data_IF_010805004678
#
_entry.id   IF_010805004678
#
_cell.length_a   1.000
_cell.length_b   1.000
_cell.length_c   1.000
_cell.angle_alpha   90.00
_cell.angle_beta   90.00
_cell.angle_gamma   90.00
#
_symmetry.space_group_name_H-M   'P 1'
#
loop_
_entity.id
_entity.type
_entity.pdbx_description
1 polymer ?
#
# COMPACT_ATOMS: atom_id res chain seq x y z
N UNK A 1 -29.01 10.35 -9.35
CA UNK A 1 -29.84 11.61 -9.26
C UNK A 1 -28.57 12.31 -10.60
N UNK A 2 -28.32 13.59 -10.74
CA UNK A 2 -27.06 14.47 -11.20
C UNK A 2 -26.00 14.02 -10.44
N UNK A 3 -25.05 13.63 -10.78
CA UNK A 3 -23.69 13.16 -10.55
C UNK A 3 -22.93 14.03 -9.44
N UNK A 4 -22.91 15.60 -9.52
CA UNK A 4 -21.88 16.11 -8.76
C UNK A 4 -23.03 16.28 -7.56
N UNK A 5 -24.31 16.29 -7.46
CA UNK A 5 -24.95 16.46 -6.40
C UNK A 5 -24.66 15.02 -5.59
N UNK A 6 -25.00 13.87 -6.22
CA UNK A 6 -25.29 12.51 -5.56
C UNK A 6 -23.54 12.66 -5.10
N UNK A 7 -22.35 12.71 -5.66
CA UNK A 7 -20.92 12.89 -5.41
C UNK A 7 -20.89 13.73 -3.47
N UNK A 8 -21.33 15.08 -3.64
CA UNK A 8 -20.93 15.97 -2.56
C UNK A 8 -22.35 15.54 -1.48
N UNK A 9 -23.32 14.43 -1.75
CA UNK A 9 -23.95 14.10 -0.67
C UNK A 9 -23.80 12.89 -0.21
N UNK A 10 -23.05 12.14 -0.90
CA UNK A 10 -22.08 10.85 -0.34
C UNK A 10 -21.31 11.52 0.29
N UNK A 11 -20.23 12.43 0.30
CA UNK A 11 -19.18 13.11 0.55
C UNK A 11 -19.66 13.38 2.43
N UNK A 12 -20.90 14.13 2.15
CA UNK A 12 -21.63 14.80 3.20
C UNK A 12 -22.06 13.88 4.33
N UNK A 13 -22.95 12.76 3.64
CA UNK A 13 -23.09 11.62 4.51
C UNK A 13 -22.34 10.69 5.41
N UNK A 14 -20.83 11.14 4.99
CA UNK A 14 -19.80 10.24 5.50
C UNK A 14 -18.73 11.35 6.49
N UNK A 15 -19.12 12.33 6.17
CA UNK A 15 -18.32 13.12 7.20
C UNK A 15 -17.46 13.74 6.01
N UNK A 16 -16.82 13.27 5.10
CA UNK A 16 -15.59 13.93 4.54
C UNK A 16 -14.99 14.87 4.26
N UNK A 17 -14.16 15.72 4.72
CA UNK A 17 -13.95 16.78 4.70
C UNK A 17 -13.50 17.26 3.37
N UNK A 18 -14.20 17.46 2.36
CA UNK A 18 -13.81 18.18 0.49
C UNK A 18 -13.84 19.66 0.76
N UNK A 19 -13.93 20.10 1.39
CA UNK A 19 -13.34 21.54 1.11
C UNK A 19 -11.73 21.77 1.06
N UNK A 20 -11.89 22.88 -0.43
CA UNK A 20 -10.37 23.36 -0.55
C UNK A 20 -9.37 23.89 1.22
N UNK A 21 -8.16 23.68 1.06
CA UNK A 21 -7.44 24.00 2.15
C UNK A 21 -6.99 25.23 1.84
N UNK A 22 -6.62 25.83 3.73
CA UNK A 22 -7.39 26.80 3.71
C UNK A 22 -5.91 27.45 4.05
N UNK A 23 -6.05 29.19 3.54
CA UNK A 23 -4.39 29.98 3.18
C UNK A 23 -3.56 30.04 4.17
N UNK A 24 -3.90 29.38 5.98
CA UNK A 24 -3.07 28.86 6.63
C UNK A 24 -2.60 27.75 6.05
N UNK A 25 -2.65 26.67 5.71
CA UNK A 25 -2.69 25.10 5.08
C UNK A 25 -1.47 25.39 4.23
N UNK A 26 -1.82 25.92 3.37
CA UNK A 26 -1.06 26.71 2.23
C UNK A 26 0.11 27.29 2.48
N UNK A 27 0.23 28.48 3.42
CA UNK A 27 1.43 29.17 3.61
C UNK A 27 2.15 28.24 4.48
N UNK A 28 2.11 26.57 5.09
CA UNK A 28 2.76 26.10 5.54
C UNK A 28 3.90 25.10 4.24
N UNK A 29 3.36 25.24 3.07
CA UNK A 29 3.86 24.63 1.90
C UNK A 29 5.55 25.10 1.25
N UNK A 30 6.33 24.40 0.79
CA UNK A 30 7.57 25.16 0.70
C UNK A 30 6.89 26.06 -0.82
N UNK A 31 8.06 26.75 -1.11
CA UNK A 31 8.24 27.78 -2.13
C UNK A 31 7.74 26.75 -3.40
N UNK A 32 7.17 27.52 -4.55
CA UNK A 32 7.42 26.20 -5.92
C UNK A 32 8.60 26.55 -6.41
N UNK A 33 9.91 27.38 -5.93
CA UNK A 33 11.01 27.40 -6.57
C UNK A 33 11.95 26.38 -5.51
N UNK A 34 11.54 25.92 -4.43
CA UNK A 34 12.31 24.72 -3.88
C UNK A 34 12.63 23.52 -4.58
N UNK A 35 13.81 23.14 -4.19
CA UNK A 35 15.01 22.34 -4.67
C UNK A 35 15.59 21.57 -4.12
N UNK A 36 15.59 20.72 -3.77
CA UNK A 36 16.98 20.20 -3.30
C UNK A 36 18.47 20.16 -3.27
N UNK A 37 19.03 20.64 -2.90
CA UNK A 37 20.53 21.56 -3.58
C UNK A 37 21.41 20.42 -2.52
N UNK A 38 22.44 20.26 -3.03
CA UNK A 38 24.03 19.00 -2.80
C UNK A 38 24.10 19.77 -1.44
N UNK A 39 24.34 21.16 -1.09
CA UNK A 39 24.36 21.52 -0.09
C UNK A 39 23.49 21.36 1.30
N UNK A 40 22.37 20.99 0.89
CA UNK A 40 21.48 20.45 1.88
C UNK A 40 21.42 18.99 2.87
N UNK A 41 22.44 18.38 2.04
CA UNK A 41 23.00 16.91 2.68
C UNK A 41 24.10 17.27 3.71
N UNK A 42 24.61 18.78 3.54
CA UNK A 42 25.86 18.57 4.95
C UNK A 42 25.33 18.88 6.22
N UNK A 43 24.18 20.21 6.35
CA UNK A 43 23.20 20.77 7.26
C UNK A 43 22.10 19.65 7.87
N UNK A 44 21.92 18.54 7.03
CA UNK A 44 20.86 16.96 7.84
C UNK A 44 21.95 16.20 8.38
N UNK A 45 22.73 16.08 9.85
CA UNK A 45 23.85 15.36 10.34
C UNK A 45 22.07 13.72 9.93
N UNK A 46 23.09 12.38 9.36
CA UNK A 46 22.28 11.00 9.70
C UNK A 46 21.89 10.99 8.29
N UNK A 47 21.50 11.64 7.61
CA UNK A 47 21.28 11.19 5.64
C UNK A 47 22.37 10.69 4.91
N UNK A 48 21.85 9.15 4.24
CA UNK A 48 22.94 8.92 3.59
C UNK A 48 22.28 8.85 1.90
N UNK A 49 23.11 9.46 0.66
CA UNK A 49 22.57 9.46 -0.47
C UNK A 49 22.83 8.12 -1.40
N UNK A 50 21.53 7.53 -1.97
CA UNK A 50 21.29 6.45 -2.48
C UNK A 50 21.14 6.32 -3.49
N UNK A 51 21.20 7.49 -4.29
CA UNK A 51 20.64 8.02 -6.36
C UNK A 51 21.91 7.31 -6.54
N UNK A 52 22.76 6.05 -6.25
CA UNK A 52 23.48 5.26 -6.74
C UNK A 52 22.66 4.02 -7.04
N UNK A 53 21.88 3.97 -6.54
CA UNK A 53 21.53 2.77 -6.70
C UNK A 53 20.03 2.16 -7.60
N UNK A 54 19.83 1.30 -8.09
CA UNK A 54 18.76 1.18 -9.24
C UNK A 54 17.55 0.87 -8.44
N UNK A 55 16.52 1.84 -7.89
CA UNK A 55 15.35 1.98 -7.29
C UNK A 55 14.33 2.22 -8.55
N UNK A 56 13.39 1.77 -8.38
CA UNK A 56 12.30 2.17 -8.78
C UNK A 56 10.65 1.66 -8.02
N UNK A 57 9.75 2.51 -8.80
CA UNK A 57 8.54 2.29 -8.14
C UNK A 57 7.54 1.48 -9.15
N UNK A 58 7.07 0.85 -8.37
CA UNK A 58 5.73 -0.01 -9.23
C UNK A 58 4.18 0.37 -8.98
N UNK A 59 3.56 0.57 -10.06
CA UNK A 59 2.25 1.51 -9.75
C UNK A 59 0.99 1.29 -10.18
N UNK A 60 -0.08 1.76 -9.94
CA UNK A 60 -1.39 2.03 -10.54
C UNK A 60 -1.12 2.82 -12.33
N UNK A 61 -1.59 2.33 -13.38
CA UNK A 61 -1.71 2.91 -14.00
C UNK A 61 -2.19 4.69 -13.51
N UNK A 62 -1.42 6.00 -14.25
CA UNK A 62 -2.16 6.80 -13.61
C UNK A 62 -1.81 7.10 -12.14
N UNK A 63 -0.75 6.44 -11.24
CA UNK A 63 -1.50 6.92 -10.27
C UNK A 63 0.15 8.17 -9.88
N UNK A 64 -0.81 9.20 -9.19
CA UNK A 64 0.12 9.96 -8.40
C UNK A 64 0.69 10.40 -7.25
N UNK A 65 0.81 9.44 -6.53
CA UNK A 65 1.13 9.69 -5.56
C UNK A 65 2.30 7.97 -4.71
N UNK A 66 3.23 8.45 -5.52
CA UNK A 66 4.41 7.63 -5.06
C UNK A 66 4.85 7.61 -4.15
N UNK A 67 3.95 7.01 -2.93
CA UNK A 67 4.48 6.50 -1.35
C UNK A 67 6.12 5.68 -1.41
N UNK A 68 6.18 4.45 -2.35
CA UNK A 68 7.01 3.68 -2.31
C UNK A 68 7.59 3.19 -3.42
N UNK A 69 8.91 2.64 -3.29
CA UNK A 69 9.53 2.16 -4.26
C UNK A 69 10.32 1.08 -3.58
N UNK A 70 11.20 0.46 -4.44
CA UNK A 70 12.18 -0.87 -4.21
C UNK A 70 13.33 -0.80 -5.03
N UNK A 71 14.43 -1.58 -4.21
CA UNK A 71 15.52 -1.93 -4.86
C UNK A 71 16.06 -3.41 -4.16
N UNK A 72 16.55 -4.00 -5.44
CA UNK A 72 17.45 -5.47 -4.77
C UNK A 72 18.38 -5.38 -5.24
N UNK A 73 19.43 -5.64 -4.34
CA UNK A 73 20.49 -5.88 -4.92
C UNK A 73 21.42 -6.98 -4.33
N UNK A 74 22.69 -8.04 -5.00
CA UNK A 74 23.04 -8.81 -4.25
C UNK A 74 24.97 -8.63 -3.59
N UNK A 75 24.45 -9.37 -2.82
CA UNK A 75 26.05 -8.54 -1.64
C UNK A 75 26.81 -9.49 -2.20
N UNK A 76 28.50 -9.23 -1.54
CA UNK A 76 30.04 -10.27 -2.00
C UNK A 76 29.50 -11.16 -1.21
N UNK A 77 28.93 -11.09 -0.13
CA UNK A 77 28.78 -12.27 0.98
C UNK A 77 27.26 -13.14 0.47
N UNK A 78 27.30 -13.43 -0.40
CA UNK A 78 26.02 -14.51 -1.24
C UNK A 78 24.59 -13.93 -0.35
N UNK A 79 24.80 -13.02 0.27
CA UNK A 79 23.28 -12.29 1.00
C UNK A 79 22.44 -11.74 -0.17
N UNK A 80 20.98 -10.90 -0.22
CA UNK A 80 20.77 -9.84 -0.99
C UNK A 80 20.38 -9.04 -0.14
N UNK A 81 20.74 -7.69 -0.51
CA UNK A 81 19.84 -6.33 -0.07
C UNK A 81 19.00 -5.84 -0.57
N UNK A 82 17.60 -5.73 0.05
CA UNK A 82 16.56 -5.03 -0.19
C UNK A 82 16.48 -4.02 0.10
N UNK A 83 15.88 -3.01 -0.43
CA UNK A 83 15.50 -1.60 0.47
C UNK A 83 14.13 -1.22 -0.02
N UNK A 84 12.93 -0.83 1.03
CA UNK A 84 11.83 -0.30 0.77
C UNK A 84 12.56 1.51 1.17
N UNK A 85 12.00 2.36 0.14
CA UNK A 85 11.80 3.39 0.11
C UNK A 85 10.66 4.12 0.41
N UNK A 86 10.27 4.92 1.35
CA UNK A 86 8.62 5.42 1.84
C UNK A 86 9.39 7.07 1.72
N UNK A 87 7.91 7.61 0.82
CA UNK A 87 8.60 9.05 0.38
C UNK A 87 8.18 9.50 2.14
N UNK A 88 9.37 10.73 2.08
CA UNK A 88 9.45 11.39 3.72
C UNK A 88 8.65 12.57 4.19
N UNK A 89 7.46 11.88 4.13
CA UNK A 89 6.76 13.38 4.51
C UNK A 89 6.41 14.39 5.58
N UNK A 90 7.12 13.24 6.73
CA UNK A 90 7.84 13.61 8.19
C UNK A 90 8.53 15.20 7.70
N UNK A 91 9.61 15.00 6.44
CA UNK A 91 10.28 16.34 6.60
C UNK A 91 9.81 17.84 6.09
N UNK A 92 8.34 17.71 5.48
CA UNK A 92 7.39 18.66 5.05
C UNK A 92 6.86 19.24 5.79
N UNK A 93 5.64 18.32 6.19
CA UNK A 93 5.02 18.27 7.87
C UNK A 93 5.67 18.58 8.92
N UNK A 94 5.39 19.70 9.85
CA UNK A 94 6.27 19.93 11.21
C UNK A 94 5.24 19.00 12.05
N UNK A 95 5.22 18.88 13.05
CA UNK A 95 3.71 18.62 14.31
C UNK A 95 3.28 19.92 14.90
N UNK A 96 2.22 20.12 15.02
CA UNK A 96 1.34 21.46 15.35
C UNK A 96 1.08 22.33 14.55
N UNK A 97 1.86 22.56 13.25
CA UNK A 97 1.22 23.43 12.33
C UNK A 97 0.02 23.29 11.37
N UNK A 98 -0.22 24.24 11.31
CA UNK A 98 -1.97 23.95 10.24
C UNK A 98 -1.72 23.20 9.08
N UNK A 99 -1.20 22.81 8.76
CA UNK A 99 -0.92 21.56 7.66
C UNK A 99 -0.51 20.29 8.51
N UNK A 100 -0.01 19.82 9.42
CA UNK A 100 0.13 19.07 10.39
C UNK A 100 -1.97 18.95 11.12
N UNK A 101 -2.44 19.56 11.54
CA UNK A 101 -3.83 19.93 12.03
C UNK A 101 -4.72 19.25 11.12
N UNK A 102 -4.60 19.97 9.32
CA UNK A 102 -5.59 19.57 8.65
C UNK A 102 -5.27 18.10 8.58
N UNK A 103 -3.73 17.80 8.23
CA UNK A 103 -3.53 16.19 7.76
C UNK A 103 -4.67 15.23 8.60
N UNK A 104 -3.94 15.29 9.92
CA UNK A 104 -4.62 14.58 11.12
C UNK A 104 -6.32 15.15 11.46
N UNK A 105 -7.07 16.47 10.76
CA UNK A 105 -8.49 16.09 10.95
C UNK A 105 -8.83 15.14 9.46
N UNK A 106 -8.33 15.23 8.78
CA UNK A 106 -8.74 14.24 6.91
C UNK A 106 -8.62 12.90 7.68
N UNK A 107 -7.50 12.44 7.83
CA UNK A 107 -6.80 11.27 8.48
C UNK A 107 -6.74 10.55 7.21
N UNK A 108 -7.00 10.54 6.00
CA UNK A 108 -6.92 9.33 4.74
C UNK A 108 -7.17 10.09 3.83
N UNK A 109 -6.60 9.57 2.61
CA UNK A 109 -7.15 10.45 0.99
C UNK A 109 -8.78 8.98 0.80
N UNK A 110 -9.87 10.40 0.70
CA UNK A 110 -10.63 9.08 0.21
C UNK A 110 -10.95 9.58 -1.83
N UNK A 111 -11.14 8.21 -2.07
CA UNK A 111 -10.67 8.19 -3.31
C UNK A 111 -12.25 7.63 -3.89
N UNK A 112 -12.72 8.37 -5.20
CA UNK A 112 -13.86 8.22 -5.74
C UNK A 112 -13.89 7.94 -7.13
N UNK A 113 -14.80 7.58 -8.03
CA UNK A 113 -14.59 7.46 -9.14
C UNK A 113 -15.06 8.94 -9.79
N UNK A 114 -14.19 9.09 -10.79
CA UNK A 114 -14.72 10.59 -11.84
C UNK A 114 -14.02 10.15 -13.01
N UNK A 115 -14.43 11.54 -13.81
CA UNK A 115 -14.31 11.83 -15.05
C UNK A 115 -13.13 12.67 -15.34
N UNK A 116 -12.56 12.26 -16.58
CA UNK A 116 -11.62 13.19 -16.62
C UNK A 116 -11.99 13.60 -18.28
N UNK A 117 -11.86 14.77 -19.01
CA UNK A 117 -12.00 15.12 -20.53
C UNK A 117 -10.42 14.48 -21.47
N UNK A 118 -9.28 13.95 -21.31
CA UNK A 118 -8.31 13.46 -21.56
C UNK A 118 -8.24 12.60 -22.24
N UNK A 119 -8.01 12.69 -23.53
CA UNK A 119 -8.03 11.26 -24.60
C UNK A 119 -7.63 10.02 -23.78
N UNK A 120 -7.75 8.79 -23.87
CA UNK A 120 -6.92 7.54 -23.30
C UNK A 120 -6.10 7.95 -22.01
N UNK A 121 -7.06 7.56 -20.55
CA UNK A 121 -6.38 6.21 -19.81
C UNK A 121 -7.64 5.97 -18.99
N UNK A 122 -7.24 4.90 -17.59
CA UNK A 122 -7.63 4.56 -17.15
C UNK A 122 -8.87 5.67 -15.87
N UNK A 123 -9.77 5.27 -15.24
CA UNK A 123 -10.65 6.19 -14.54
C UNK A 123 -9.18 6.55 -13.38
N UNK A 124 -9.31 8.02 -13.62
CA UNK A 124 -8.58 8.47 -12.16
C UNK A 124 -9.64 8.93 -11.25
N UNK A 125 -9.13 7.72 -10.02
CA UNK A 125 -9.47 8.08 -8.76
C UNK A 125 -9.65 8.97 -8.15
N UNK A 126 -10.33 9.91 -8.44
CA UNK A 126 -9.90 11.59 -7.70
C UNK A 126 -9.68 11.33 -6.74
N UNK A 127 -8.85 12.28 -5.57
CA UNK A 127 -8.79 12.59 -4.33
C UNK A 127 -10.07 13.71 -4.34
N UNK A 128 -11.03 13.10 -3.14
CA UNK A 128 -12.16 13.90 -3.06
C UNK A 128 -11.67 14.59 -1.22
N UNK A 129 -11.08 14.14 -0.84
CA UNK A 129 -10.23 14.59 -0.04
C UNK A 129 -8.97 14.04 0.20
N UNK A 130 -8.04 14.78 0.38
CA UNK A 130 -6.85 14.04 0.77
C UNK A 130 -6.13 14.43 2.46
N UNK A 131 -5.15 13.73 2.90
CA UNK A 131 -4.38 13.91 4.00
C UNK A 131 -3.38 15.13 3.57
N UNK A 132 -2.76 14.55 2.35
CA UNK A 132 -1.72 15.75 2.22
C UNK A 132 -1.77 16.48 0.89
N UNK A 133 -1.16 17.84 0.98
CA UNK A 133 -1.12 19.06 0.38
C UNK A 133 0.69 18.71 -0.51
N UNK A 134 0.13 19.73 -1.54
CA UNK A 134 1.08 19.37 -2.65
C UNK A 134 1.26 20.22 -3.33
N UNK A 135 2.06 20.48 -4.76
CA UNK A 135 2.71 21.33 -5.72
C UNK A 135 2.78 21.08 -7.07
N UNK A 136 2.28 20.95 -7.93
CA UNK A 136 2.94 21.03 -9.53
C UNK A 136 2.44 21.96 -10.24
N UNK A 137 3.12 22.00 -11.67
CA UNK A 137 2.75 22.98 -12.74
C UNK A 137 1.65 22.28 -13.53
N UNK A 138 0.31 22.98 -13.87
CA UNK A 138 -0.16 22.88 -14.57
C UNK A 138 -1.80 23.68 -14.30
N UNK A 139 -2.09 24.22 -15.38
CA UNK A 139 -3.11 25.92 -14.91
C UNK A 139 -4.23 25.75 -15.30
N UNK A 140 -4.85 25.85 -13.79
CA UNK A 140 -6.53 26.51 -13.78
C UNK A 140 -7.34 25.64 -12.44
N UNK A 141 -7.13 26.56 -11.43
CA UNK A 141 -8.51 26.25 -10.43
C UNK A 141 -8.72 24.85 -9.64
N UNK A 142 -7.66 24.36 -9.10
CA UNK A 142 -7.67 23.51 -8.32
C UNK A 142 -6.63 22.93 -7.40
N UNK A 143 -5.95 22.93 -6.27
CA UNK A 143 -5.20 21.94 -5.59
C UNK A 143 -3.88 21.83 -6.08
N UNK A 144 -2.82 22.45 -5.55
CA UNK A 144 -1.57 22.67 -5.85
C UNK A 144 -1.15 21.68 -5.86
N UNK A 145 -0.34 20.33 -6.17
CA UNK A 145 -0.23 18.91 -6.32
C UNK A 145 1.42 18.64 -6.75
N UNK A 146 1.91 17.94 -5.38
CA UNK A 146 3.69 17.84 -5.31
C UNK A 146 4.15 17.11 -5.97
N UNK A 147 5.20 17.16 -7.04
CA UNK A 147 5.85 16.27 -7.89
C UNK A 147 7.09 15.89 -6.88
N UNK A 148 6.65 14.36 -6.13
CA UNK A 148 6.70 13.53 -5.67
C UNK A 148 7.97 12.28 -6.65
N UNK A 149 7.70 12.88 -7.61
CA UNK A 149 7.98 11.93 -8.89
C UNK A 149 9.33 12.82 -8.82
N UNK A 150 9.81 13.88 -8.88
CA UNK A 150 10.92 14.67 -9.77
C UNK A 150 11.95 14.49 -8.19
N UNK A 151 13.17 14.21 -9.23
CA UNK A 151 14.05 13.49 -9.36
C UNK A 151 15.11 13.40 -7.99
N UNK A 152 14.92 14.36 -7.05
CA UNK A 152 15.82 14.95 -5.63
C UNK A 152 14.97 14.66 -3.91
N UNK A 153 14.20 14.09 -3.98
CA UNK A 153 12.88 13.99 -2.67
C UNK A 153 13.42 13.02 -1.75
N UNK A 154 13.58 13.70 -0.20
CA UNK A 154 14.28 12.84 0.67
C UNK A 154 13.02 11.55 1.11
N UNK A 155 14.15 10.25 1.40
CA UNK A 155 12.79 9.46 1.37
C UNK A 155 13.44 8.26 3.15
N UNK A 156 12.41 8.24 3.63
CA UNK A 156 12.67 7.37 4.66
C UNK A 156 13.27 5.55 3.73
N UNK A 157 13.91 4.94 4.58
CA UNK A 157 14.43 3.47 3.70
C UNK A 157 14.12 2.34 4.48
N UNK A 158 13.88 1.34 4.45
CA UNK A 158 13.87 0.21 5.85
C UNK A 158 15.01 -1.05 4.70
N UNK A 159 16.11 -1.10 5.20
CA UNK A 159 17.05 -2.09 4.34
C UNK A 159 16.26 -3.47 5.31
N UNK A 160 16.40 -4.70 4.46
CA UNK A 160 16.16 -5.97 5.12
C UNK A 160 17.44 -6.58 3.80
N UNK A 161 18.48 -7.18 4.70
CA UNK A 161 19.32 -7.98 4.29
C UNK A 161 18.97 -9.37 4.52
N UNK A 162 19.01 -10.30 3.36
CA UNK A 162 18.17 -11.53 3.29
C UNK A 162 19.52 -12.42 3.06
N UNK A 163 19.45 -13.38 4.10
CA UNK A 163 20.87 -14.59 3.70
C UNK A 163 19.86 -15.98 3.37
N UNK A 164 20.19 -16.29 2.32
CA UNK A 164 19.28 -17.30 1.48
C UNK A 164 17.69 -17.78 2.05
N UNK A 165 17.39 -18.61 2.43
CA UNK A 165 16.59 -18.94 2.91
C UNK A 165 16.13 -19.05 4.62
N UNK A 166 17.09 -18.09 5.13
CA UNK A 166 16.79 -18.40 6.32
C UNK A 166 15.94 -17.12 6.84
N UNK A 167 15.83 -16.54 8.16
CA UNK A 167 14.84 -15.38 8.88
C UNK A 167 15.51 -14.06 8.08
N UNK A 168 14.81 -13.34 7.72
CA UNK A 168 15.52 -12.04 7.53
C UNK A 168 15.86 -10.81 8.05
N UNK A 169 17.16 -10.51 7.98
CA UNK A 169 18.11 -9.79 9.13
C UNK A 169 17.81 -8.32 9.05
N UNK A 170 16.82 -8.11 9.29
CA UNK A 170 16.09 -6.42 9.16
C UNK A 170 16.88 -5.49 10.19
N UNK A 171 17.21 -4.38 9.26
CA UNK A 171 18.65 -3.16 9.28
C UNK A 171 17.78 -2.04 9.24
N UNK A 172 17.20 -1.46 10.11
CA UNK A 172 16.17 -0.56 10.27
C UNK A 172 16.45 1.04 10.75
N UNK A 173 16.06 2.20 9.69
CA UNK A 173 16.20 3.51 9.72
C UNK A 173 17.11 3.97 9.82
N UNK A 174 17.93 4.40 8.63
CA UNK A 174 18.71 5.28 8.10
C UNK A 174 17.70 6.20 7.23
N UNK A 175 18.01 7.88 7.11
CA UNK A 175 17.41 8.31 6.26
C UNK A 175 17.79 8.53 5.13
N UNK A 176 17.62 8.71 3.73
CA UNK A 176 18.36 8.95 2.69
C UNK A 176 17.65 9.67 1.41
N UNK A 177 18.28 9.87 0.23
CA UNK A 177 17.65 9.99 -0.94
C UNK A 177 17.96 9.29 -1.83
N UNK A 178 16.57 8.81 -2.26
CA UNK A 178 16.47 7.80 -3.56
C UNK A 178 16.16 8.44 -4.92
N UNK A 179 17.15 8.43 -5.90
CA UNK A 179 16.44 8.33 -7.07
C UNK A 179 15.66 7.60 -8.01
N UNK A 180 14.61 7.54 -8.45
CA UNK A 180 13.75 6.42 -9.06
C UNK A 180 14.38 6.84 -10.35
N UNK A 181 15.06 5.61 -11.57
CA UNK A 181 15.61 5.39 -12.84
C UNK A 181 14.34 4.71 -13.13
N UNK A 182 13.28 4.35 -13.05
CA UNK A 182 11.89 4.05 -13.65
C UNK A 182 10.68 4.58 -12.28
N UNK A 183 9.83 4.90 -13.39
CA UNK A 183 8.51 4.33 -12.68
C UNK A 183 7.84 4.11 -13.68
N UNK A 184 6.97 2.48 -13.14
CA UNK A 184 6.43 1.40 -13.64
C UNK A 184 5.52 1.54 -13.21
N UNK A 185 4.15 1.03 -14.55
CA UNK A 185 2.94 0.30 -14.26
C UNK A 185 3.05 -0.91 -13.44
N UNK A 186 1.97 -1.90 -13.25
CA UNK A 186 2.34 -3.30 -12.73
C UNK A 186 2.44 -3.88 -14.12
N UNK A 187 2.08 -3.57 -15.17
CA UNK A 187 1.89 -3.89 -16.40
C UNK A 187 3.11 -4.49 -17.17
N UNK A 188 4.46 -3.44 -16.68
CA UNK A 188 5.37 -2.74 -17.55
C UNK A 188 6.73 -3.85 -16.72
N UNK A 189 5.87 -3.43 -15.15
CA UNK A 189 7.37 -4.29 -14.38
C UNK A 189 7.19 -5.87 -14.82
N UNK A 190 6.21 -6.22 -15.40
CA UNK A 190 5.50 -7.81 -15.30
C UNK A 190 6.13 -8.33 -17.01
N UNK A 191 5.76 -7.17 -17.84
CA UNK A 191 6.68 -7.52 -18.73
C UNK A 191 8.24 -7.57 -19.21
N UNK A 192 9.03 -6.47 -18.52
CA UNK A 192 10.38 -6.46 -17.85
C UNK A 192 10.50 -7.78 -16.52
N UNK A 193 9.67 -8.31 -15.89
CA UNK A 193 10.44 -9.32 -15.61
C UNK A 193 10.19 -10.99 -16.38
N UNK A 194 9.08 -10.60 -17.38
CA UNK A 194 9.19 -12.12 -18.20
C UNK A 194 10.07 -11.73 -18.88
N UNK A 195 10.49 -10.82 -20.05
CA UNK A 195 11.54 -11.15 -21.10
C UNK A 195 13.07 -11.78 -20.61
N UNK A 196 13.31 -12.63 -20.45
CA UNK A 196 14.21 -13.22 -20.36
C UNK A 196 16.08 -12.90 -21.11
N UNK A 197 15.89 -11.81 -21.97
CA UNK A 197 16.74 -11.21 -22.47
C UNK A 197 16.95 -9.84 -22.25
N UNK A 198 16.04 -9.73 -21.19
CA UNK A 198 16.33 -7.86 -21.06
C UNK A 198 16.97 -8.09 -19.64
N UNK A 199 17.96 -7.58 -19.17
CA UNK A 199 19.13 -7.87 -18.23
C UNK A 199 19.58 -6.11 -17.67
N UNK A 200 18.75 -4.89 -17.47
CA UNK A 200 19.00 -3.68 -16.75
C UNK A 200 19.59 -4.13 -15.74
N UNK A 201 19.76 -3.48 -14.99
CA UNK A 201 19.47 -3.88 -13.20
C UNK A 201 18.41 -3.01 -12.70
N UNK A 202 17.35 -2.12 -13.25
CA UNK A 202 16.08 -2.40 -12.61
C UNK A 202 15.56 -4.36 -12.85
N UNK A 203 15.32 -3.97 -14.29
CA UNK A 203 14.75 -5.28 -14.61
C UNK A 203 15.50 -7.10 -13.33
N UNK A 204 16.70 -6.94 -13.45
CA UNK A 204 17.14 -7.64 -12.17
C UNK A 204 17.13 -7.41 -10.98
N UNK A 205 16.96 -6.45 -10.98
CA UNK A 205 16.38 -5.78 -9.02
C UNK A 205 15.03 -5.86 -8.98
N UNK A 206 13.94 -6.14 -10.24
CA UNK A 206 12.64 -6.52 -10.09
C UNK A 206 12.84 -8.58 -9.75
N UNK A 207 13.22 -8.96 -10.44
CA UNK A 207 13.21 -10.46 -10.49
C UNK A 207 13.95 -10.85 -9.48
N UNK A 208 14.59 -10.28 -8.61
CA UNK A 208 15.01 -10.52 -7.33
C UNK A 208 14.35 -10.21 -6.54
N UNK A 209 13.51 -9.33 -6.53
CA UNK A 209 12.50 -8.99 -5.52
C UNK A 209 11.07 -9.98 -5.84
N UNK A 210 10.89 -9.83 -6.92
CA UNK A 210 9.78 -11.23 -7.27
C UNK A 210 10.21 -12.64 -6.71
N UNK A 211 11.50 -13.09 -7.02
CA UNK A 211 11.77 -14.58 -6.09
C UNK A 211 11.94 -14.62 -4.82
N UNK A 212 12.23 -13.65 -4.47
CA UNK A 212 11.84 -13.13 -2.75
C UNK A 212 10.66 -13.20 -2.17
N UNK A 213 9.93 -12.55 -2.32
CA UNK A 213 8.16 -12.34 -2.38
C UNK A 213 7.83 -13.79 -2.32
N UNK A 214 8.20 -14.22 -3.27
CA UNK A 214 7.28 -15.83 -3.48
C UNK A 214 7.54 -16.58 -2.17
N UNK A 215 8.83 -16.23 -1.71
CA UNK A 215 9.38 -16.88 -0.41
C UNK A 215 9.11 -16.52 0.70
N UNK A 216 8.63 -15.20 0.93
CA UNK A 216 8.20 -14.09 1.92
C UNK A 216 6.34 -14.80 2.04
N UNK A 217 5.81 -14.64 0.54
CA UNK A 217 4.41 -15.57 0.42
C UNK A 217 4.15 -16.71 1.17
N UNK A 218 5.01 -17.21 0.68
CA UNK A 218 4.82 -18.68 1.22
C UNK A 218 5.11 -18.84 2.77
N UNK A 219 6.03 -18.30 3.76
CA UNK A 219 6.07 -18.58 4.82
C UNK A 219 4.62 -18.02 5.16
N UNK A 220 4.14 -16.65 4.86
CA UNK A 220 3.32 -16.00 5.43
C UNK A 220 2.06 -16.91 4.97
N UNK A 221 1.56 -17.22 4.11
CA UNK A 221 0.52 -18.23 3.88
C UNK A 221 0.97 -19.72 4.97
N UNK A 222 2.08 -20.35 5.21
CA UNK A 222 2.44 -21.58 6.04
C UNK A 222 2.08 -20.87 7.87
N UNK A 223 2.37 -19.81 8.16
CA UNK A 223 1.61 -18.79 9.32
C UNK A 223 0.30 -19.11 9.73
N UNK A 224 -0.24 -18.91 7.97
CA UNK A 224 -1.76 -18.85 8.83
C UNK A 224 -2.62 -17.72 8.16
N UNK A 225 -1.21 -16.87 7.01
CA UNK A 225 -2.36 -15.60 6.66
C UNK A 225 -3.28 -15.91 5.32
N UNK A 226 -4.45 -15.00 5.39
CA UNK A 226 -5.77 -15.29 5.29
C UNK A 226 -5.48 -14.98 3.72
N UNK A 227 -5.82 -15.48 2.60
CA UNK A 227 -6.08 -15.40 1.00
C UNK A 227 -7.30 -15.08 1.15
N UNK A 228 -7.72 -13.61 1.27
CA UNK A 228 -9.75 -13.70 0.81
C UNK A 228 -9.60 -13.00 -0.47
N UNK A 229 -10.92 -12.80 -0.84
CA UNK A 229 -11.55 -12.19 -1.94
C UNK A 229 -11.73 -10.99 -1.51
N UNK A 230 -12.10 -10.03 -2.48
CA UNK A 230 -13.21 -8.96 -2.59
C UNK A 230 -13.84 -8.90 -3.86
N UNK A 231 -14.87 -8.53 -3.95
CA UNK A 231 -15.37 -8.38 -5.92
C UNK A 231 -14.78 -7.05 -5.95
N UNK A 232 -13.76 -6.53 -5.71
CA UNK A 232 -13.02 -5.68 -6.26
C UNK A 232 -13.34 -5.40 -7.87
N UNK A 233 -13.98 -4.60 -8.43
CA UNK A 233 -14.41 -3.64 -9.52
C UNK A 233 -13.76 -2.73 -10.09
N UNK A 234 -13.73 -2.29 -11.25
CA UNK A 234 -13.22 -1.45 -12.23
C UNK A 234 -14.40 -0.81 -13.51
N UNK A 235 -14.75 0.02 -13.22
CA UNK A 235 -14.89 0.23 -14.64
C UNK A 235 -14.28 1.16 -15.77
N UNK A 236 -14.84 0.65 -16.86
CA UNK A 236 -13.95 0.95 -18.07
C UNK A 236 -14.94 2.22 -18.64
N UNK A 237 -14.77 3.66 -18.96
CA UNK A 237 -15.62 4.50 -19.29
C UNK A 237 -14.94 5.04 -20.93
N UNK A 238 -16.36 5.54 -21.36
CA UNK A 238 -16.35 5.74 -22.80
C UNK A 238 -15.09 7.13 -23.18
N UNK A 239 -14.34 7.28 -23.55
CA UNK A 239 -13.95 7.93 -24.08
C UNK A 239 -13.93 9.62 -24.54
N UNK A 240 -15.69 9.77 -25.13
CA UNK A 240 -16.42 10.48 -25.71
C UNK A 240 -17.37 10.84 -24.84
N UNK A 241 -18.12 9.99 -24.85
CA UNK A 241 -19.51 10.09 -23.66
C UNK A 241 -19.19 10.43 -22.11
N UNK A 242 -18.10 9.59 -21.61
CA UNK A 242 -17.90 9.14 -20.49
C UNK A 242 -18.76 8.82 -19.58
N UNK A 243 -19.60 7.98 -20.40
CA UNK A 243 -20.51 6.87 -19.52
C UNK A 243 -19.60 5.29 -19.48
N UNK A 244 -20.30 4.81 -18.75
CA UNK A 244 -19.46 3.23 -17.88
C UNK A 244 -19.70 2.61 -19.17
N UNK A 245 -19.01 2.24 -20.14
CA UNK A 245 -19.25 0.83 -21.28
C UNK A 245 -18.91 -0.49 -20.45
N UNK A 246 -17.82 -0.91 -19.59
CA UNK A 246 -17.34 -1.98 -19.57
C UNK A 246 -17.16 -2.01 -18.19
N UNK A 247 -17.42 -3.16 -16.94
CA UNK A 247 -16.94 -3.09 -16.30
C UNK A 247 -15.88 -4.52 -15.97
N UNK A 248 -15.33 -4.32 -15.26
CA UNK A 248 -13.71 -5.02 -15.67
C UNK A 248 -13.65 -5.66 -14.25
N UNK A 249 -13.10 -7.11 -13.84
CA UNK A 249 -12.80 -7.89 -12.24
C UNK A 249 -10.89 -7.43 -12.50
N UNK A 250 -10.37 -6.49 -11.49
CA UNK A 250 -9.74 -6.69 -11.42
C UNK A 250 -8.45 -7.17 -10.99
N UNK A 251 -7.93 -7.99 -12.46
CA UNK A 251 -6.73 -9.21 -12.14
C UNK A 251 -5.19 -8.88 -11.35
N UNK A 252 -4.91 -9.56 -10.12
CA UNK A 252 -4.07 -9.38 -9.32
C UNK A 252 -2.99 -10.30 -10.15
N UNK A 253 -1.58 -9.48 -10.81
CA UNK A 253 -0.55 -9.58 -11.29
C UNK A 253 0.56 -10.30 -10.63
N UNK A 254 1.56 -11.43 -10.61
CA UNK A 254 2.51 -11.13 -9.85
C UNK A 254 3.23 -10.37 -9.45
N UNK A 255 3.11 -9.03 -9.56
CA UNK A 255 4.18 -7.66 -9.41
C UNK A 255 3.29 -7.17 -8.27
N UNK A 256 2.00 -7.40 -8.74
CA UNK A 256 1.03 -6.60 -7.24
C UNK A 256 1.27 -7.68 -5.87
N UNK A 257 1.74 -9.19 -5.99
CA UNK A 257 1.69 -9.36 -5.23
C UNK A 257 3.54 -9.87 -4.39
N UNK A 258 4.20 -8.76 -5.58
CA UNK A 258 5.64 -8.60 -5.14
C UNK A 258 5.72 -7.27 -4.06
N UNK A 259 5.30 -6.45 -4.60
CA UNK A 259 5.10 -5.22 -3.68
C UNK A 259 4.65 -5.27 -2.22
N UNK A 260 3.12 -6.27 -2.68
CA UNK A 260 2.45 -6.60 -1.33
C UNK A 260 3.23 -6.81 -0.05
N UNK A 261 4.10 -8.09 -0.41
CA UNK A 261 5.60 -8.65 0.82
C UNK A 261 5.95 -7.96 1.15
N UNK A 262 6.38 -6.94 0.60
CA UNK A 262 7.84 -6.37 0.71
C UNK A 262 6.95 -4.62 1.45
N UNK A 263 6.04 -4.56 1.31
CA UNK A 263 5.38 -3.52 1.99
C UNK A 263 4.55 -3.62 3.14
N UNK A 264 4.28 -5.57 3.46
CA UNK A 264 3.67 -6.05 4.49
C UNK A 264 5.18 -6.12 5.51
N UNK A 265 6.21 -6.46 4.83
CA UNK A 265 7.76 -6.56 5.73
C UNK A 265 8.24 -5.58 6.00
N UNK A 266 8.31 -4.76 5.37
CA UNK A 266 8.68 -3.19 6.16
C UNK A 266 7.86 -2.19 7.25
N UNK A 267 6.17 -2.81 7.11
CA UNK A 267 5.30 -2.03 8.03
C UNK A 267 5.43 -3.16 9.64
N UNK A 268 5.69 -4.64 9.36
CA UNK A 268 6.19 -5.00 10.39
C UNK A 268 7.50 -4.78 10.89
N UNK A 269 8.25 -4.75 9.94
CA UNK A 269 9.83 -4.34 10.93
C UNK A 269 9.80 -3.15 11.23
N UNK A 270 8.81 -2.05 10.68
CA UNK A 270 8.86 -0.52 11.36
C UNK A 270 7.59 -1.17 12.79
N UNK A 271 7.27 -1.78 12.87
CA UNK A 271 5.91 -1.94 14.17
C UNK A 271 6.67 -2.25 14.82
N UNK A 272 7.98 -3.21 15.11
CA UNK A 272 8.63 -3.89 15.97
C UNK A 272 9.93 -2.77 16.23
N UNK A 273 10.44 -2.09 15.64
CA UNK A 273 11.11 -1.23 16.08
C UNK A 273 10.18 0.19 16.59
N UNK A 274 9.26 0.40 16.36
CA UNK A 274 8.96 1.76 17.24
C UNK A 274 8.16 1.40 18.45
N UNK A 275 7.66 -0.41 18.80
CA UNK A 275 7.40 -0.48 19.98
C UNK A 275 9.03 -0.72 20.99
N UNK A 276 10.11 -1.44 20.37
CA UNK A 276 11.09 -1.39 21.15
C UNK A 276 11.64 -0.40 21.14
N UNK A 277 11.97 0.73 20.49
CA UNK A 277 11.84 2.37 21.01
C UNK A 277 11.17 3.14 21.83
N UNK A 278 9.35 2.87 21.93
CA UNK A 278 8.62 3.66 22.16
C UNK A 278 7.21 2.89 22.98
N UNK A 279 8.07 2.00 23.99
CA UNK A 279 6.61 0.90 24.08
C UNK A 279 5.21 1.54 24.44
N UNK A 280 5.33 2.97 25.09
CA UNK A 280 4.42 3.16 25.87
C UNK A 280 3.33 4.26 24.34
N UNK A 281 4.18 4.59 23.83
CA UNK A 281 3.05 5.13 22.59
C UNK A 281 3.49 5.08 20.78
N UNK A 282 3.93 3.59 20.86
CA UNK A 282 3.95 3.32 19.80
C UNK A 282 2.32 3.64 18.81
N UNK A 283 2.11 3.68 17.99
CA UNK A 283 1.10 3.75 16.96
C UNK A 283 1.09 2.34 16.08
N UNK A 284 0.08 1.15 16.38
CA UNK A 284 0.23 0.38 15.89
C UNK A 284 -1.21 -0.21 15.32
N UNK A 285 -1.54 -1.04 14.65
CA UNK A 285 -2.67 -1.87 14.20
C UNK A 285 -2.86 -3.18 14.06
N UNK A 286 -3.78 -3.49 14.67
CA UNK A 286 -4.45 -4.44 15.14
C UNK A 286 -5.32 -5.36 14.23
N UNK A 287 -5.93 -6.75 14.41
CA UNK A 287 -6.97 -7.14 13.41
C UNK A 287 -7.25 -7.77 14.53
N UNK A 288 -8.57 -8.19 15.11
CA UNK A 288 -9.29 -9.25 16.21
C UNK A 288 -9.98 -10.09 15.62
N UNK A 289 -9.52 -11.46 16.34
CA UNK A 289 -10.43 -12.57 15.41
C UNK A 289 -11.52 -12.81 15.71
N UNK A 290 -12.39 -12.51 14.64
CA UNK A 290 -13.82 -12.87 14.51
C UNK A 290 -14.53 -14.08 15.42
N UNK A 291 -16.04 -13.52 16.13
CA UNK A 291 -16.18 -14.45 16.81
C UNK A 291 -17.03 -15.70 15.95
N UNK A 292 -16.76 -16.42 16.49
CA UNK A 292 -17.64 -18.17 15.96
C UNK A 292 -18.50 -17.89 15.26
N UNK A 293 -19.42 -17.23 15.53
CA UNK A 293 -21.14 -16.75 15.60
C UNK A 293 -21.31 -16.09 14.41
N UNK A 294 -19.75 -15.33 13.35
CA UNK A 294 -19.93 -14.75 12.66
C UNK A 294 -19.41 -15.81 11.58
N UNK A 295 -19.20 -16.71 11.70
CA UNK A 295 -19.13 -17.68 10.34
C UNK A 295 -20.21 -18.95 10.41
N UNK A 296 -21.07 -18.58 10.95
CA UNK A 296 -22.26 -19.75 11.07
C UNK A 296 -22.93 -19.62 9.95
N UNK A 297 -23.04 -18.63 9.38
CA UNK A 297 -23.71 -18.31 7.92
C UNK A 297 -22.96 -19.51 6.53
N UNK A 298 -21.79 -18.78 7.13
CA UNK A 298 -21.07 -19.43 6.10
C UNK A 298 -20.85 -20.96 6.15
N UNK A 299 -20.27 -21.55 7.41
CA UNK A 299 -20.05 -23.12 7.63
C UNK A 299 -21.80 -23.77 7.20
N UNK A 300 -22.78 -22.81 7.76
CA UNK A 300 -24.19 -23.51 7.23
C UNK A 300 -23.88 -23.93 5.95
N UNK A 301 -23.94 -22.85 4.97
CA UNK A 301 -23.86 -22.36 3.27
C UNK A 301 -23.12 -23.46 2.63
N UNK A 302 -21.72 -23.41 3.53
CA UNK A 302 -20.73 -25.12 2.86
C UNK A 302 -20.89 -26.34 2.91
N UNK A 303 -21.37 -26.38 3.91
CA UNK A 303 -22.16 -27.60 4.69
C UNK A 303 -23.21 -28.30 3.89
N UNK A 304 -23.73 -27.20 3.02
CA UNK A 304 -24.80 -27.74 2.25
C UNK A 304 -24.08 -28.11 1.03
N UNK A 305 -23.29 -27.90 0.12
CA UNK A 305 -22.67 -28.23 -0.39
C UNK A 305 -21.56 -29.39 -0.15
N UNK A 306 -21.45 -30.29 0.81
CA UNK A 306 -20.62 -31.14 1.37
C UNK A 306 -19.48 -30.27 1.46
N UNK A 307 -18.94 -28.94 1.65
CA UNK A 307 -17.74 -29.01 2.21
C UNK A 307 -17.63 -28.33 3.47
N UNK A 308 -16.68 -28.52 3.92
CA UNK A 308 -16.16 -28.69 5.42
C UNK A 308 -15.38 -27.11 5.70
N UNK A 309 -15.78 -26.25 6.53
CA UNK A 309 -14.27 -24.94 6.95
C UNK A 309 -14.79 -25.04 8.13
N UNK A 310 -13.42 -24.77 8.70
CA UNK A 310 -13.03 -24.62 9.92
C UNK A 310 -12.16 -23.50 10.37
N UNK A 311 -12.76 -23.00 11.27
CA UNK A 311 -13.26 -21.47 11.63
C UNK A 311 -12.28 -21.76 13.25
N UNK A 312 -11.22 -22.87 13.71
CA UNK A 312 -10.93 -22.33 14.97
C UNK A 312 -9.57 -21.37 14.89
N UNK A 313 -8.88 -21.13 13.81
CA UNK A 313 -7.93 -19.99 13.37
C UNK A 313 -7.70 -19.57 12.30
N UNK A 314 -7.16 -18.60 11.85
CA UNK A 314 -7.13 -18.17 10.91
C UNK A 314 -5.97 -18.93 10.09
N UNK A 315 -5.05 -20.34 10.62
CA UNK A 315 -4.72 -21.04 9.85
C UNK A 315 -5.87 -21.80 9.47
N UNK A 316 -6.13 -22.35 10.14
CA UNK A 316 -7.61 -23.75 9.72
C UNK A 316 -8.43 -23.16 9.05
N UNK A 317 -9.24 -21.82 9.10
CA UNK A 317 -9.62 -21.22 7.79
C UNK A 317 -9.46 -20.85 6.26
N UNK A 318 -8.03 -21.06 6.47
CA UNK A 318 -7.35 -20.38 5.19
C UNK A 318 -6.89 -22.08 4.50
N UNK A 319 -6.56 -23.00 4.99
CA UNK A 319 -6.67 -23.88 4.50
C UNK A 319 -7.63 -24.76 4.69
N UNK A 320 -9.21 -24.74 5.08
CA UNK A 320 -10.19 -25.11 4.65
C UNK A 320 -10.65 -24.95 3.33
N UNK A 321 -10.56 -23.38 2.83
CA UNK A 321 -10.77 -22.81 2.14
C UNK A 321 -10.03 -23.06 0.80
N UNK A 322 -8.93 -23.48 1.33
CA UNK A 322 -7.56 -23.87 -0.03
C UNK A 322 -7.90 -25.26 -0.21
N UNK A 323 -8.45 -26.22 0.64
CA UNK A 323 -9.09 -27.35 0.58
C UNK A 323 -10.40 -27.56 -0.08
N UNK A 324 -11.87 -26.11 0.05
CA UNK A 324 -12.67 -26.06 -0.75
C UNK A 324 -12.81 -25.83 -2.20
N UNK A 325 -12.42 -26.72 -2.75
CA UNK A 325 -12.21 -27.68 -4.14
C UNK A 325 -13.02 -28.74 -4.46
N UNK A 326 -14.18 -28.60 -5.18
CA UNK A 326 -15.29 -29.58 -5.26
C UNK A 326 -15.14 -30.19 -6.92
N UNK A 327 -14.92 -31.64 -6.85
CA UNK A 327 -14.35 -31.65 -8.56
C UNK A 327 -15.93 -31.72 -8.83
N UNK A 328 -15.81 -31.21 -10.23
CA UNK A 328 -17.28 -31.08 -11.15
C UNK A 328 -18.24 -29.43 -10.38
N UNK A 329 -17.48 -28.79 -9.63
CA UNK A 329 -18.22 -27.27 -9.22
C UNK A 329 -17.99 -26.37 -9.88
N UNK A 330 -18.50 -25.23 -9.90
CA UNK A 330 -18.09 -24.23 -10.36
C UNK A 330 -16.80 -23.43 -10.32
N UNK A 331 -15.94 -23.27 -10.99
CA UNK A 331 -14.68 -22.64 -10.60
C UNK A 331 -14.80 -21.92 -9.65
N UNK A 332 -15.82 -20.54 -9.86
CA UNK A 332 -16.36 -19.44 -8.84
C UNK A 332 -16.55 -19.73 -7.45
N UNK A 333 -17.01 -21.26 -7.16
CA UNK A 333 -17.97 -21.58 -6.06
C UNK A 333 -16.31 -21.23 -4.66
N UNK A 334 -15.14 -21.67 -4.88
CA UNK A 334 -13.81 -21.17 -3.99
C UNK A 334 -13.89 -19.32 -3.84
N UNK A 335 -14.18 -18.83 -4.86
CA UNK A 335 -14.09 -17.40 -4.93
C UNK A 335 -15.54 -16.69 -3.76
N UNK A 336 -16.87 -17.09 -4.38
CA UNK A 336 -17.75 -16.67 -3.45
C UNK A 336 -17.40 -17.51 -2.07
N UNK A 337 -17.04 -18.74 -1.44
CA UNK A 337 -16.57 -18.99 -0.06
C UNK A 337 -15.70 -17.66 0.39
N UNK A 338 -14.56 -17.40 -0.13
CA UNK A 338 -13.34 -16.37 0.22
C UNK A 338 -14.31 -14.92 0.14
N UNK A 339 -14.99 -14.78 -0.79
CA UNK A 339 -16.15 -13.03 -0.69
C UNK A 339 -16.63 -13.28 0.97
N UNK A 340 -17.48 -14.45 1.05
CA UNK A 340 -17.97 -14.54 2.15
C UNK A 340 -17.67 -14.54 3.46
N UNK A 341 -16.08 -15.24 3.30
CA UNK A 341 -15.45 -15.22 4.38
C UNK A 341 -15.07 -13.78 4.81
N UNK A 342 -14.61 -13.14 3.85
CA UNK A 342 -14.21 -11.82 4.09
C UNK A 342 -15.41 -10.75 4.63
N UNK A 343 -16.97 -10.92 4.90
CA UNK A 343 -17.87 -10.38 5.22
C UNK A 343 -17.46 -10.98 6.79
N UNK A 344 -17.04 -12.10 7.08
CA UNK A 344 -17.15 -12.59 8.46
C UNK A 344 -16.20 -11.92 9.42
N UNK A 345 -15.18 -11.01 8.77
CA UNK A 345 -14.11 -10.71 9.37
C UNK A 345 -14.84 -9.40 10.28
N UNK A 346 -13.37 -9.32 11.45
CA UNK A 346 -13.40 -7.66 12.38
C UNK A 346 -13.17 -6.80 11.56
N UNK A 347 -13.43 -5.50 11.85
CA UNK A 347 -12.25 -4.66 11.73
C UNK A 347 -11.20 -4.33 11.61
N UNK A 348 -9.79 -4.06 11.04
CA UNK A 348 -8.83 -3.89 11.56
C UNK A 348 -8.83 -2.18 12.39
N UNK A 349 -8.22 -2.34 13.37
CA UNK A 349 -8.59 -0.70 13.98
C UNK A 349 -6.66 -0.69 14.38
N UNK A 350 -6.71 1.51 14.62
CA UNK A 350 -5.25 1.54 15.05
C UNK A 350 -5.45 1.72 16.21
N UNK A 351 -4.22 1.54 17.18
CA UNK A 351 -4.10 1.70 18.61
C UNK A 351 -3.22 2.40 19.18
N UNK A 352 -3.18 2.81 20.15
CA UNK A 352 -1.64 3.00 21.02
C UNK A 352 -0.80 1.99 21.69
N UNK A 353 0.16 1.62 21.65
CA UNK A 353 0.83 0.67 22.43
C UNK A 353 0.61 0.20 24.27
N UNK A 354 -0.08 1.15 24.80
CA UNK A 354 -0.01 1.22 26.21
C UNK A 354 -1.70 1.23 26.37
N UNK A 355 -2.58 1.18 25.36
CA UNK A 355 -4.21 1.03 25.42
C UNK A 355 -4.78 -0.57 25.50
N UNK A 356 -3.54 -1.29 24.64
CA UNK A 356 -4.17 -2.62 24.29
C UNK A 356 -2.83 -3.58 24.17
N UNK A 357 -3.21 -5.08 24.93
CA UNK A 357 -2.19 -5.72 25.14
C UNK A 357 -2.37 -6.99 23.64
N UNK A 358 -3.40 -6.90 23.16
CA UNK A 358 -3.50 -7.33 22.40
C UNK A 358 -3.09 -6.75 20.69
N UNK A 359 -1.64 -7.35 20.61
CA UNK A 359 -1.29 -6.72 19.33
C UNK A 359 -1.27 -7.05 17.51
N UNK A 360 -1.66 -8.64 17.88
CA UNK A 360 -1.93 -9.73 16.86
C UNK A 360 -2.29 -9.17 15.62
N UNK A 361 -2.52 -9.55 14.57
CA UNK A 361 -3.43 -9.19 13.42
C UNK A 361 -3.58 -10.33 12.22
N UNK A 362 -4.98 -11.26 12.87
CA UNK A 362 -5.40 -12.08 12.56
C UNK A 362 -5.30 -12.41 10.88
N UNK A 363 -5.82 -11.48 10.31
CA UNK A 363 -5.80 -11.44 9.01
C UNK A 363 -4.52 -11.97 8.20
N UNK A 364 -2.91 -11.46 8.49
CA UNK A 364 -1.82 -11.18 8.43
C UNK A 364 -1.15 -12.33 9.24
N UNK A 365 -1.58 -13.28 10.03
CA UNK A 365 -0.66 -14.11 10.92
C UNK A 365 0.31 -13.45 11.37
N UNK A 366 0.59 -12.23 11.55
CA UNK A 366 1.65 -11.70 12.62
C UNK A 366 1.48 -11.13 13.50
N UNK A 367 2.18 -11.41 14.40
CA UNK A 367 2.30 -10.74 16.72
C UNK A 367 1.91 -9.52 16.47
N UNK A 368 2.28 -8.53 15.14
CA UNK A 368 2.38 -6.85 15.72
C UNK A 368 2.60 -6.62 14.32
N UNK A 369 1.78 -5.45 13.96
CA UNK A 369 1.73 -4.66 12.60
C UNK A 369 1.61 -3.06 12.50
N UNK A 370 1.72 -2.35 11.50
CA UNK A 370 1.42 -0.74 11.47
C UNK A 370 1.24 -0.51 10.47
N UNK A 371 1.06 0.81 10.08
CA UNK A 371 1.14 0.90 9.05
C UNK A 371 2.53 2.63 8.86
N UNK A 372 3.34 2.60 8.17
CA UNK A 372 4.05 3.27 7.61
C UNK A 372 4.55 4.16 6.07
N UNK A 373 4.14 2.41 5.10
CA UNK A 373 4.51 2.73 3.89
C UNK A 373 3.92 4.11 2.81
N UNK A 374 2.78 4.25 3.28
CA UNK A 374 2.06 5.22 2.42
C UNK A 374 1.05 6.42 2.92
N UNK A 375 2.47 7.20 3.40
CA UNK A 375 2.77 8.61 4.18
C UNK A 375 1.86 9.55 3.63
N UNK A 376 1.19 9.69 2.12
CA UNK A 376 1.41 11.03 1.30
C UNK A 376 -0.57 10.54 1.08
N UNK A 377 -1.27 9.49 2.15
CA UNK A 377 -2.33 9.31 2.01
C UNK A 377 -2.78 8.71 3.36
N UNK A 378 -2.13 8.51 4.39
CA UNK A 378 -2.70 7.97 5.70
C UNK A 378 -1.37 8.36 6.92
#
# INVERSE_FOLDING_TARGET
>A
GDKETETEVLLLEHDVPHQPFSQAVLACLPPPTFSISRGLFKDQAGREDLRALSICSVDPPGCTDIDDALHCKPLDNGNTEVGVHIADVSYFIRPGNALDEEASLRGTTVYLCEKNNDNLKLIRIKKCATTMLYISHDVLNKVIFVDFLSYDVPRLWVSVTLSGHREPRRHLLSSGLGLDQASLTYAEAQLMMDDAGRKDPVTSSLRGLNSLAKILKQRRIQNGALTLASPEVRFHMDSETHDPIDLQTKELKETNSMVEEFMLLANISVAERIVDEFPECALLRSHPAPPPSNYDILVKAAKSKNIEIQVDSAKALAESLDRAAVPGAPPYLNTLLRILATRCMMQAIYFCSSMDPDTHHYGLATAIYTHFTLPIRR
#
